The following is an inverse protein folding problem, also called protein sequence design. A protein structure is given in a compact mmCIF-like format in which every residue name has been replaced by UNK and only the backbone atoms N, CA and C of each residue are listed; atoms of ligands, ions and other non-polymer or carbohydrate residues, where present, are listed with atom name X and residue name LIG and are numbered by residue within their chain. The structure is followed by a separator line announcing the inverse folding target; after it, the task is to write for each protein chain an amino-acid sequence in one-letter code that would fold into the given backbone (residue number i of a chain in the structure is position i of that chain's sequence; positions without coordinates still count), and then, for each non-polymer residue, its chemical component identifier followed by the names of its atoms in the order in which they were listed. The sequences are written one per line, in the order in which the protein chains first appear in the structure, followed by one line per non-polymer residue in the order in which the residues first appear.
data_IF_590093767189
#
_entry.id   IF_590093767189
#
_cell.length_a   1.000
_cell.length_b   1.000
_cell.length_c   1.000
_cell.angle_alpha   90.00
_cell.angle_beta   90.00
_cell.angle_gamma   90.00
#
_symmetry.space_group_name_H-M   'P 1'
#
loop_
_entity.id
_entity.type
_entity.pdbx_description
1 polymer ?
#
# COMPACT_ATOMS: atom_id res chain seq x y z
N UNK A 1 24.01 -14.72 1.63
CA UNK A 1 23.51 -14.08 2.95
C UNK A 1 24.40 -13.62 3.89
N UNK A 2 25.47 -13.29 3.42
CA UNK A 2 26.39 -13.24 4.29
C UNK A 2 27.22 -11.62 4.22
N UNK A 3 25.39 -10.65 4.50
CA UNK A 3 25.47 -9.45 4.10
C UNK A 3 24.51 -9.00 5.83
N UNK A 4 24.58 -7.79 6.43
CA UNK A 4 24.32 -6.73 7.57
C UNK A 4 22.82 -6.86 7.11
N UNK A 5 22.25 -6.50 5.87
CA UNK A 5 21.07 -5.84 5.41
C UNK A 5 20.96 -6.22 3.78
N UNK A 6 19.93 -6.11 3.58
CA UNK A 6 19.98 -6.34 2.07
C UNK A 6 20.41 -5.44 0.77
N UNK A 7 20.69 -4.39 1.88
CA UNK A 7 20.96 -3.08 0.90
C UNK A 7 22.48 -3.09 0.48
N UNK A 8 23.15 -3.98 1.38
CA UNK A 8 24.68 -3.79 1.33
C UNK A 8 24.58 -5.20 0.17
N UNK A 9 24.04 -6.13 -0.17
CA UNK A 9 24.16 -7.31 -1.22
C UNK A 9 24.28 -6.97 -2.41
N UNK A 10 25.02 -7.52 -3.38
CA UNK A 10 25.24 -7.32 -5.07
C UNK A 10 23.80 -7.05 -5.62
N UNK A 11 24.18 -6.01 -6.54
CA UNK A 11 22.96 -5.91 -7.51
C UNK A 11 22.65 -6.70 -8.05
N UNK A 12 23.42 -7.88 -8.68
CA UNK A 12 22.48 -9.11 -9.46
C UNK A 12 22.05 -10.08 -9.09
N UNK A 13 22.70 -10.26 -7.44
CA UNK A 13 21.64 -10.87 -6.54
C UNK A 13 20.10 -10.43 -6.55
N UNK A 14 20.65 -9.59 -6.09
CA UNK A 14 18.86 -8.30 -6.42
C UNK A 14 18.00 -8.48 -7.07
N UNK A 15 18.53 -8.38 -8.46
CA UNK A 15 18.56 -8.43 -9.47
C UNK A 15 17.79 -9.86 -9.95
N UNK A 16 17.90 -10.68 -9.71
CA UNK A 16 17.84 -12.23 -9.77
C UNK A 16 16.06 -12.04 -8.68
N UNK A 17 16.01 -11.64 -7.75
CA UNK A 17 15.05 -11.84 -6.81
C UNK A 17 14.08 -10.61 -7.30
N UNK A 18 14.30 -9.19 -7.65
CA UNK A 18 13.48 -8.71 -8.12
C UNK A 18 13.03 -9.56 -9.82
N UNK A 19 13.66 -9.63 -10.43
CA UNK A 19 13.22 -10.73 -11.98
C UNK A 19 12.17 -11.53 -11.31
N UNK A 20 12.20 -12.56 -10.35
CA UNK A 20 11.25 -13.62 -9.89
C UNK A 20 9.73 -13.09 -9.42
N UNK A 21 9.97 -11.80 -8.77
CA UNK A 21 8.75 -10.52 -8.67
C UNK A 21 8.08 -10.24 -9.88
N UNK A 22 9.04 -9.99 -10.74
CA UNK A 22 8.51 -9.56 -12.18
C UNK A 22 7.50 -10.42 -12.72
N UNK A 23 7.88 -12.06 -12.73
CA UNK A 23 7.30 -13.07 -13.51
C UNK A 23 5.95 -13.50 -12.45
N UNK A 24 5.94 -13.40 -11.05
CA UNK A 24 5.06 -13.53 -10.79
C UNK A 24 3.60 -12.09 -10.73
N UNK A 25 4.15 -10.96 -10.29
CA UNK A 25 3.30 -9.98 -9.98
C UNK A 25 3.33 -9.06 -11.38
N UNK A 26 1.91 -8.73 -11.93
CA UNK A 26 2.02 -7.53 -12.86
C UNK A 26 1.81 -6.52 -11.81
N UNK A 27 3.54 -5.89 -11.64
CA UNK A 27 3.24 -4.44 -11.25
C UNK A 27 4.45 -3.16 -12.50
N UNK A 28 3.87 -1.97 -11.88
CA UNK A 28 3.97 -0.81 -12.68
C UNK A 28 5.98 -0.19 -12.51
N UNK A 29 6.70 -1.13 -13.41
CA UNK A 29 8.05 -0.68 -13.15
C UNK A 29 8.28 0.91 -13.31
N UNK A 30 7.90 1.09 -14.25
CA UNK A 30 8.56 2.74 -14.22
C UNK A 30 7.88 3.21 -13.23
N UNK A 31 6.95 2.99 -12.16
CA UNK A 31 6.98 3.62 -11.02
C UNK A 31 7.39 3.69 -9.87
N UNK A 32 8.33 4.95 -9.29
CA UNK A 32 9.34 4.74 -8.35
C UNK A 32 8.50 3.77 -7.16
N UNK A 33 7.26 4.66 -6.80
CA UNK A 33 6.72 3.75 -5.21
C UNK A 33 6.56 2.57 -5.75
N UNK A 34 6.13 1.99 -6.85
CA UNK A 34 6.01 0.51 -6.74
C UNK A 34 7.62 -0.71 -7.26
N UNK A 35 8.48 0.42 -7.74
CA UNK A 35 9.96 -0.37 -7.09
C UNK A 35 10.20 -0.01 -5.89
N UNK A 36 10.16 0.85 -5.44
CA UNK A 36 10.24 1.08 -3.51
C UNK A 36 9.59 -0.09 -2.94
N UNK A 37 8.62 -0.40 -3.18
CA UNK A 37 7.65 -1.62 -2.59
C UNK A 37 8.04 -2.47 -2.52
N UNK A 38 8.49 -2.91 -3.57
CA UNK A 38 9.07 -4.51 -3.53
C UNK A 38 10.79 -4.55 -2.87
N UNK A 39 11.26 -3.43 -3.12
CA UNK A 39 12.79 -3.67 -2.54
C UNK A 39 12.68 -3.34 -1.11
N UNK A 40 11.84 -2.57 -0.32
CA UNK A 40 11.00 -2.42 0.90
C UNK A 40 10.68 -3.95 1.46
N UNK A 41 9.67 -5.05 0.88
CA UNK A 41 9.34 -6.18 0.85
C UNK A 41 10.39 -7.24 1.13
N UNK A 42 11.35 -7.16 0.03
CA UNK A 42 12.22 -7.87 0.12
C UNK A 42 13.40 -7.69 1.28
N UNK A 43 13.69 -6.35 1.90
CA UNK A 43 14.30 -5.87 2.83
C UNK A 43 13.94 -6.53 4.05
N UNK A 44 12.19 -6.65 4.23
CA UNK A 44 11.60 -7.11 5.19
C UNK A 44 11.90 -8.47 5.45
N UNK A 45 11.76 -9.19 4.38
CA UNK A 45 11.64 -10.48 4.18
C UNK A 45 13.15 -11.16 4.64
N UNK A 46 13.92 -10.17 4.12
CA UNK A 46 15.50 -10.90 4.47
C UNK A 46 15.91 -10.50 6.08
N UNK A 47 15.32 -9.20 6.30
CA UNK A 47 15.41 -9.10 7.77
C UNK A 47 14.97 -10.36 8.83
N UNK A 48 13.58 -10.75 8.57
CA UNK A 48 12.86 -11.77 8.98
C UNK A 48 13.48 -12.63 9.01
N UNK A 49 14.17 -13.48 7.97
CA UNK A 49 14.94 -14.57 8.21
C UNK A 49 16.25 -14.35 9.04
N UNK A 50 16.96 -13.37 8.80
CA UNK A 50 18.06 -12.75 9.83
C UNK A 50 17.79 -12.80 11.32
N UNK A 51 16.31 -12.34 11.41
CA UNK A 51 15.97 -12.49 12.74
C UNK A 51 15.76 -14.42 13.33
N UNK A 52 15.21 -14.96 12.67
CA UNK A 52 14.99 -16.15 12.65
C UNK A 52 16.25 -16.87 12.76
N UNK A 53 17.11 -16.72 12.29
CA UNK A 53 18.45 -17.35 12.61
C UNK A 53 18.65 -16.76 13.59
N UNK A 54 18.89 -15.79 14.45
CA UNK A 54 19.40 -14.77 15.17
C UNK A 54 18.58 -15.62 16.69
N UNK A 55 17.32 -16.18 16.47
CA UNK A 55 16.51 -16.89 17.44
C UNK A 55 17.21 -17.99 17.94
N UNK A 56 17.54 -18.92 16.68
CA UNK A 56 18.59 -19.96 16.68
C UNK A 56 19.77 -19.56 17.43
N UNK A 57 20.31 -18.91 17.08
CA UNK A 57 21.32 -18.93 18.05
C UNK A 57 21.44 -18.27 19.15
N UNK A 58 20.26 -17.69 19.74
CA UNK A 58 20.01 -17.85 21.20
C UNK A 58 19.35 -18.76 22.06
N UNK A 59 19.12 -19.89 21.06
CA UNK A 59 18.62 -20.77 21.77
C UNK A 59 19.58 -21.67 22.53
N UNK A 60 21.30 -21.59 22.03
CA UNK A 60 22.13 -22.19 22.47
C UNK A 60 22.79 -21.58 23.83
N UNK A 61 23.32 -22.28 24.77
CA UNK A 61 24.23 -21.37 25.77
C UNK A 61 25.47 -20.60 25.77
N UNK A 62 26.03 -21.51 25.36
CA UNK A 62 27.27 -20.60 24.55
C UNK A 62 27.84 -20.35 22.95
N UNK A 63 28.94 -19.56 22.18
CA UNK A 63 28.64 -19.01 21.40
C UNK A 63 29.60 -20.33 20.44
N UNK A 64 30.35 -20.96 21.11
CA UNK A 64 30.82 -22.18 20.50
C UNK A 64 29.79 -23.17 20.23
N UNK A 65 29.36 -23.35 21.24
CA UNK A 65 28.22 -24.60 20.97
C UNK A 65 27.29 -24.22 19.38
N UNK A 66 26.61 -22.69 19.61
CA UNK A 66 25.80 -21.92 18.56
C UNK A 66 27.02 -22.71 16.97
N UNK A 67 28.03 -22.76 17.03
CA UNK A 67 28.84 -22.72 15.80
C UNK A 67 28.65 -24.19 15.28
N UNK A 68 28.92 -25.04 16.23
CA UNK A 68 28.99 -26.37 16.01
C UNK A 68 27.47 -27.30 15.65
N UNK A 69 26.26 -26.54 15.93
CA UNK A 69 25.57 -27.01 15.75
C UNK A 69 24.16 -26.48 14.88
N UNK A 70 24.49 -24.99 15.11
CA UNK A 70 23.77 -24.10 14.22
C UNK A 70 23.51 -24.08 12.54
N UNK A 71 24.01 -24.81 11.65
CA UNK A 71 24.03 -24.59 10.90
C UNK A 71 23.13 -25.58 9.35
N UNK A 72 21.63 -25.65 9.65
CA UNK A 72 21.21 -26.39 9.21
C UNK A 72 20.03 -25.38 8.43
N UNK A 73 19.84 -24.14 8.31
CA UNK A 73 19.16 -23.49 8.44
C UNK A 73 19.80 -22.64 6.46
N UNK A 74 21.01 -22.86 6.99
CA UNK A 74 22.00 -21.76 5.70
C UNK A 74 23.49 -22.73 5.69
N UNK A 75 24.22 -22.67 4.70
CA UNK A 75 25.39 -23.04 4.47
C UNK A 75 26.73 -22.86 5.69
N UNK A 76 27.30 -23.44 5.99
CA UNK A 76 27.96 -23.23 7.29
C UNK A 76 28.83 -21.93 7.49
N UNK A 77 29.34 -21.55 6.28
CA UNK A 77 29.88 -20.56 6.05
C UNK A 77 29.30 -19.15 6.50
N UNK A 78 28.28 -19.22 5.99
CA UNK A 78 27.38 -18.07 6.47
C UNK A 78 27.25 -18.16 7.71
N UNK A 79 26.44 -18.88 8.48
CA UNK A 79 26.51 -19.34 10.07
C UNK A 79 26.95 -18.89 11.09
N UNK A 80 28.72 -19.53 10.30
CA UNK A 80 29.43 -19.15 11.09
C UNK A 80 30.48 -17.44 11.21
N UNK A 81 29.93 -17.11 9.67
CA UNK A 81 30.04 -15.20 10.31
C UNK A 81 28.63 -14.50 10.75
N UNK A 82 27.45 -15.61 10.82
CA UNK A 82 26.77 -14.88 11.14
C UNK A 82 26.50 -14.59 13.18
N UNK A 83 27.53 -15.68 13.61
CA UNK A 83 27.74 -16.19 14.84
C UNK A 83 28.09 -15.32 15.29
N UNK A 84 29.66 -15.06 14.87
CA UNK A 84 30.48 -13.96 14.67
C UNK A 84 30.46 -12.62 14.90
N UNK A 85 29.55 -11.97 14.13
CA UNK A 85 28.93 -11.03 14.17
C UNK A 85 27.92 -10.52 15.59
N UNK A 86 27.01 -11.48 15.44
CA UNK A 86 26.56 -11.45 16.68
C UNK A 86 26.85 -11.51 18.20
N UNK A 87 28.03 -12.38 17.88
CA UNK A 87 29.43 -12.48 19.43
C UNK A 87 29.91 -10.98 19.09
N UNK A 88 30.23 -10.42 18.16
CA UNK A 88 30.88 -9.18 18.40
C UNK A 88 30.39 -8.02 19.16
N UNK A 89 31.37 -7.37 19.79
CA UNK A 89 30.93 -6.08 20.94
C UNK A 89 29.96 -5.06 20.04
N UNK A 90 30.45 -4.47 18.92
CA UNK A 90 29.35 -3.74 18.23
C UNK A 90 28.07 -4.02 17.99
N UNK A 91 27.84 -5.53 17.69
CA UNK A 91 26.25 -6.00 17.72
C UNK A 91 25.91 -6.23 19.63
N UNK A 92 26.53 -6.43 20.34
CA UNK A 92 25.64 -6.39 21.45
C UNK A 92 25.14 -4.75 21.97
N UNK A 93 26.49 -4.23 21.75
CA UNK A 93 26.33 -2.47 22.37
C UNK A 93 25.09 -1.96 20.99
N UNK A 94 24.91 -2.02 20.13
CA UNK A 94 23.73 -1.86 19.49
C UNK A 94 22.38 -2.79 19.49
N UNK A 95 22.60 -3.79 19.75
CA UNK A 95 21.58 -4.54 20.56
C UNK A 95 20.83 -4.07 21.75
N UNK A 96 21.63 -3.58 22.73
CA UNK A 96 21.37 -3.15 23.96
C UNK A 96 20.72 -1.41 23.91
N UNK A 97 20.73 -1.08 22.99
CA UNK A 97 20.78 0.33 22.38
C UNK A 97 19.45 0.41 22.22
N UNK A 98 19.38 -0.50 21.00
CA UNK A 98 18.21 -0.67 20.64
C UNK A 98 16.61 -1.30 21.48
N UNK A 99 17.16 -2.13 22.94
CA UNK A 99 16.27 -2.28 23.62
C UNK A 99 15.86 -1.34 24.56
N UNK A 100 16.59 -0.34 24.66
CA UNK A 100 16.62 0.33 25.65
C UNK A 100 15.47 1.68 24.94
N UNK A 101 16.16 1.42 23.94
CA UNK A 101 14.85 2.66 23.02
C UNK A 101 13.67 2.33 22.53
N UNK A 102 13.54 0.72 22.59
CA UNK A 102 12.36 0.40 22.61
C UNK A 102 11.35 0.55 23.93
N UNK A 103 12.10 0.15 24.81
CA UNK A 103 11.82 0.52 26.35
C UNK A 103 11.02 1.65 26.57
N UNK A 104 11.89 2.90 26.02
CA UNK A 104 11.46 4.26 26.21
C UNK A 104 9.91 4.85 25.22
N UNK A 105 9.46 3.45 24.43
CA UNK A 105 8.46 3.82 23.41
C UNK A 105 7.31 4.29 24.18
N UNK A 106 6.59 5.63 24.42
CA UNK A 106 5.32 5.79 25.38
C UNK A 106 3.94 5.85 25.04
N UNK A 107 4.32 5.81 23.42
CA UNK A 107 3.08 5.97 23.06
C UNK A 107 2.95 4.21 21.78
N UNK A 108 2.04 3.70 22.05
CA UNK A 108 1.80 2.12 21.87
C UNK A 108 0.05 2.38 20.93
N UNK A 109 0.06 1.06 19.51
CA UNK A 109 -1.44 1.45 19.45
C UNK A 109 -2.22 -0.15 19.10
N UNK A 110 -2.95 -0.04 19.21
CA UNK A 110 -3.93 -1.70 19.19
C UNK A 110 -4.57 -1.86 17.64
N UNK A 111 -3.84 -1.30 16.51
CA UNK A 111 -4.35 -1.20 14.90
C UNK A 111 -3.60 -2.86 14.28
N UNK A 112 -3.11 -3.88 15.58
CA UNK A 112 -2.55 -5.02 15.26
C UNK A 112 -1.78 -4.79 13.52
N UNK A 113 -1.76 -5.54 12.65
CA UNK A 113 -0.99 -5.81 11.31
C UNK A 113 -1.89 -4.55 10.09
N UNK A 114 -2.96 -3.98 10.53
CA UNK A 114 -3.53 -3.56 9.81
C UNK A 114 -3.19 -1.78 9.99
N UNK A 115 -2.37 -1.37 8.59
CA UNK A 115 -2.06 0.07 8.55
C UNK A 115 -2.70 0.84 9.25
N UNK A 116 -2.61 2.37 9.47
CA UNK A 116 -3.38 3.65 9.91
C UNK A 116 -4.12 4.04 8.41
N UNK A 117 -3.18 3.91 7.63
CA UNK A 117 -4.02 4.24 6.14
C UNK A 117 -5.59 3.33 6.09
N UNK A 118 -5.49 2.00 6.33
CA UNK A 118 -6.35 1.68 6.17
C UNK A 118 -7.68 1.37 6.74
N UNK A 119 -7.21 2.11 8.13
CA UNK A 119 -8.46 1.97 9.20
C UNK A 119 -8.49 3.39 8.83
N UNK A 120 -8.13 4.37 8.43
CA UNK A 120 -8.51 5.81 8.12
C UNK A 120 -9.94 5.85 7.08
N UNK A 121 -9.26 4.86 5.87
CA UNK A 121 -10.21 4.50 4.66
C UNK A 121 -11.35 3.77 5.27
N UNK A 122 -11.08 2.96 6.28
CA UNK A 122 -13.05 2.22 6.71
C UNK A 122 -13.41 3.03 7.87
N UNK A 123 -12.66 4.32 7.56
CA UNK A 123 -13.39 5.30 8.92
C UNK A 123 -13.66 6.54 8.81
N UNK A 124 -13.85 6.81 7.74
CA UNK A 124 -13.96 8.10 7.05
C UNK A 124 -15.11 9.12 7.22
N UNK A 125 -16.21 8.90 8.66
CA UNK A 125 -16.92 9.51 9.08
C UNK A 125 -16.24 9.93 10.36
N UNK A 126 -14.64 9.60 10.87
CA UNK A 126 -14.19 10.15 12.65
C UNK A 126 -13.13 11.04 12.15
N UNK A 127 -12.92 12.23 12.53
CA UNK A 127 -11.65 13.26 12.55
C UNK A 127 -10.54 12.78 13.02
N UNK A 128 -9.60 12.98 13.04
CA UNK A 128 -8.24 12.73 13.55
C UNK A 128 -8.42 12.23 15.01
N UNK A 129 -8.84 13.32 16.30
CA UNK A 129 -8.77 12.92 17.30
C UNK A 129 -10.01 11.71 17.65
N UNK A 130 -10.56 11.38 16.95
CA UNK A 130 -11.76 10.15 17.35
C UNK A 130 -10.95 8.96 16.38
N UNK A 131 -9.90 8.89 15.90
CA UNK A 131 -9.01 7.87 14.99
C UNK A 131 -7.95 7.93 16.16
N UNK A 132 -7.54 8.83 16.79
CA UNK A 132 -6.76 8.77 17.62
C UNK A 132 -7.08 7.98 18.97
N UNK A 133 -8.02 7.71 19.14
CA UNK A 133 -8.82 7.19 20.38
C UNK A 133 -9.00 5.90 20.32
N UNK A 134 -9.55 5.38 19.20
CA UNK A 134 -9.45 3.97 18.29
C UNK A 134 -8.15 3.09 18.22
N UNK A 135 -7.36 3.91 17.71
CA UNK A 135 -5.94 3.24 17.65
C UNK A 135 -5.55 3.40 19.30
N UNK A 136 -5.89 3.99 19.86
CA UNK A 136 -4.94 4.05 21.10
C UNK A 136 -5.97 3.37 22.46
N UNK A 137 -6.94 2.75 22.05
CA UNK A 137 -8.35 2.26 23.20
C UNK A 137 -8.02 1.02 23.36
N UNK A 138 -7.91 0.33 24.05
CA UNK A 138 -8.23 -1.46 24.71
C UNK A 138 -9.38 -1.64 25.00
N UNK A 139 -10.15 -2.24 23.95
CA UNK A 139 -11.75 -2.78 24.04
C UNK A 139 -11.68 -3.94 25.26
N UNK A 140 -10.58 -4.38 25.62
CA UNK A 140 -10.61 -5.11 26.19
C UNK A 140 -10.23 -5.00 27.73
N UNK A 141 -9.34 -4.09 27.47
CA UNK A 141 -9.03 -3.46 29.01
C UNK A 141 -10.15 -2.42 29.70
N UNK A 142 -10.84 -1.94 28.60
CA UNK A 142 -12.21 -0.41 28.86
C UNK A 142 -11.26 0.78 29.26
N UNK A 143 -9.90 1.32 28.57
CA UNK A 143 -8.84 2.02 28.84
C UNK A 143 -7.78 2.00 28.04
N UNK A 144 -7.41 3.63 27.61
CA UNK A 144 -6.20 3.92 27.25
C UNK A 144 -4.78 2.79 27.04
N UNK A 145 -3.97 2.04 26.25
CA UNK A 145 -2.64 1.37 26.59
C UNK A 145 -1.93 1.84 27.20
N UNK A 146 -1.58 2.90 27.03
CA UNK A 146 -0.63 3.97 27.95
C UNK A 146 -0.91 4.80 28.36
N UNK A 147 -0.38 5.79 30.07
CA UNK A 147 -0.77 7.33 30.26
C UNK A 147 -0.91 7.76 29.33
N UNK A 148 0.52 7.28 28.84
CA UNK A 148 0.88 8.80 27.29
C UNK A 148 -0.02 9.09 26.35
N UNK A 149 -0.91 7.59 26.22
CA UNK A 149 -1.70 7.87 24.58
C UNK A 149 -2.67 8.33 25.57
N UNK A 150 -3.54 8.27 27.12
CA UNK A 150 -4.78 9.39 27.86
C UNK A 150 -4.71 10.13 27.91
N UNK A 151 -3.04 10.96 28.48
CA UNK A 151 -2.93 12.45 28.17
C UNK A 151 -2.99 12.89 26.91
N UNK A 152 -2.08 12.53 25.97
CA UNK A 152 -2.58 13.12 24.25
C UNK A 152 -4.11 13.23 24.36
N UNK A 153 -4.50 12.10 23.86
CA UNK A 153 -6.01 11.97 23.98
C UNK A 153 -6.84 13.55 24.66
N UNK A 154 -6.66 13.78 26.30
CA UNK A 154 -7.23 14.53 27.02
C UNK A 154 -6.92 15.89 26.56
N UNK A 155 -5.68 15.96 26.63
CA UNK A 155 -5.15 17.35 25.69
C UNK A 155 -5.56 17.47 24.15
N UNK A 156 -6.19 16.67 23.29
CA UNK A 156 -6.59 17.23 22.02
C UNK A 156 -7.84 17.56 22.24
N UNK A 157 -8.51 16.83 23.32
CA UNK A 157 -10.30 16.62 23.76
C UNK A 157 -10.14 17.95 24.36
N UNK A 158 -9.74 18.98 25.05
CA UNK A 158 -9.15 19.75 25.80
C UNK A 158 -9.06 20.79 24.96
N UNK A 159 -8.38 21.16 24.04
CA UNK A 159 -8.19 22.31 22.70
C UNK A 159 -9.45 22.30 21.82
N UNK A 160 -10.14 21.41 21.88
CA UNK A 160 -11.06 20.96 20.65
C UNK A 160 -12.24 21.59 21.23
N UNK A 161 -12.63 21.23 22.94
CA UNK A 161 -13.35 22.09 23.54
C UNK A 161 -13.06 23.35 24.10
N UNK A 162 -11.92 23.84 23.94
CA UNK A 162 -11.45 25.17 23.96
C UNK A 162 -12.42 26.19 22.55
N UNK A 163 -12.71 25.79 21.25
CA UNK A 163 -13.42 26.01 20.02
C UNK A 163 -14.74 25.86 20.57
N UNK A 164 -15.65 27.09 20.27
CA UNK A 164 -16.63 26.86 19.76
C UNK A 164 -17.50 26.27 19.43
N UNK A 165 -18.78 25.57 19.28
CA UNK A 165 -18.94 24.53 18.31
C UNK A 165 -19.12 24.50 16.81
N UNK A 166 -19.30 25.60 16.55
CA UNK A 166 -19.37 25.82 15.17
C UNK A 166 -17.85 26.26 14.40
N UNK A 167 -16.91 25.86 15.37
CA UNK A 167 -15.51 25.66 15.04
C UNK A 167 -15.02 24.30 15.08
N UNK A 168 -15.74 23.18 15.84
CA UNK A 168 -15.19 22.02 15.50
C UNK A 168 -15.27 21.32 14.36
N UNK A 169 -14.20 21.34 13.94
CA UNK A 169 -14.69 21.07 12.05
C UNK A 169 -13.29 19.45 12.26
N UNK A 170 -13.49 18.86 11.08
CA UNK A 170 -12.08 18.27 10.88
C UNK A 170 -11.05 18.86 10.37
N UNK A 171 -10.71 20.00 10.28
CA UNK A 171 -9.64 20.73 10.02
C UNK A 171 -9.01 21.01 11.58
N UNK A 172 -10.22 21.58 12.41
CA UNK A 172 -9.82 22.03 13.45
C UNK A 172 -9.09 20.97 14.75
N UNK A 173 -9.62 19.48 14.52
CA UNK A 173 -9.56 18.55 15.05
C UNK A 173 -7.95 17.58 14.36
N UNK A 174 -7.78 18.29 12.82
CA UNK A 174 -6.63 17.66 12.32
C UNK A 174 -5.49 18.84 12.40
N UNK A 175 -5.74 19.89 12.45
CA UNK A 175 -4.37 21.10 13.76
C UNK A 175 -4.30 20.54 15.08
N UNK A 176 -5.27 20.43 15.94
CA UNK A 176 -4.56 20.04 17.31
C UNK A 176 -3.98 18.46 17.28
N UNK A 177 -4.16 18.09 16.19
CA UNK A 177 -3.75 16.28 16.59
C UNK A 177 -2.23 16.68 15.86
N UNK A 178 -2.08 17.27 15.03
CA UNK A 178 -0.65 17.82 14.77
C UNK A 178 0.33 18.12 15.57
N UNK A 179 -0.55 20.25 16.61
CA UNK A 179 -0.20 20.35 17.85
C UNK A 179 0.40 18.90 18.65
N UNK A 180 -0.76 18.55 19.35
CA UNK A 180 -0.25 17.59 20.42
C UNK A 180 0.83 16.59 20.23
N UNK A 181 0.78 16.02 19.11
CA UNK A 181 1.79 15.21 18.80
C UNK A 181 3.05 15.34 18.41
N UNK A 182 2.93 16.96 17.49
CA UNK A 182 4.10 17.60 17.24
C UNK A 182 4.74 16.95 16.02
N UNK A 183 5.25 17.97 15.16
CA UNK A 183 5.75 17.42 14.19
C UNK A 183 7.13 17.20 13.92
N UNK A 184 7.65 16.16 12.92
CA UNK A 184 9.15 16.42 12.40
C UNK A 184 9.00 16.38 10.92
N UNK A 185 9.84 16.86 10.46
CA UNK A 185 10.39 16.93 8.68
C UNK A 185 10.59 15.70 8.30
N UNK A 186 9.29 15.41 7.38
CA UNK A 186 9.38 13.91 6.79
C UNK A 186 8.47 13.06 7.59
N UNK A 187 7.83 13.33 8.35
CA UNK A 187 6.98 12.37 9.27
C UNK A 187 6.04 13.30 9.83
N UNK A 188 4.68 12.73 9.71
CA UNK A 188 3.41 12.36 10.23
C UNK A 188 3.43 12.09 11.49
N UNK A 189 3.36 12.02 12.96
CA UNK A 189 3.59 11.47 14.13
C UNK A 189 2.47 10.92 13.88
N UNK A 190 1.77 10.00 14.69
CA UNK A 190 0.79 9.36 15.02
C UNK A 190 0.16 8.98 13.68
N UNK A 191 0.42 8.88 12.89
CA UNK A 191 0.28 8.52 11.36
C UNK A 191 0.43 7.18 10.50
N UNK A 192 1.44 6.89 11.64
CA UNK A 192 2.50 5.35 11.04
C UNK A 192 3.35 5.91 9.99
N UNK A 193 3.96 5.04 9.06
CA UNK A 193 4.61 5.08 8.09
C UNK A 193 4.16 5.55 6.80
N UNK A 194 3.04 5.74 6.41
CA UNK A 194 2.28 5.23 5.40
C UNK A 194 1.31 6.74 4.87
N UNK A 195 1.43 7.59 5.46
CA UNK A 195 0.76 8.73 5.73
C UNK A 195 2.04 9.78 5.22
N UNK A 196 1.80 9.91 3.74
CA UNK A 196 2.60 11.33 3.56
C UNK A 196 2.62 12.43 4.37
N UNK A 197 3.57 12.69 5.12
CA UNK A 197 3.73 14.64 5.81
C UNK A 197 3.36 15.49 4.50
N UNK A 198 2.48 16.28 5.28
CA UNK A 198 2.71 17.83 4.36
C UNK A 198 3.99 18.34 4.53
N UNK A 199 4.48 18.44 2.82
CA UNK A 199 5.85 18.97 2.96
C UNK A 199 6.07 19.93 4.04
N UNK A 200 7.49 19.89 4.31
CA UNK A 200 7.82 20.88 5.32
C UNK A 200 8.06 21.99 3.70
N UNK A 201 7.69 23.33 3.84
CA UNK A 201 7.90 24.21 3.16
C UNK A 201 8.77 24.72 3.00
N UNK A 202 9.93 24.25 2.48
CA UNK A 202 11.00 25.25 2.96
C UNK A 202 10.74 26.75 1.83
N UNK A 203 10.51 27.70 1.87
CA UNK A 203 10.00 28.74 1.20
C UNK A 203 11.50 28.76 -0.04
N UNK A 204 11.05 28.61 -1.13
CA UNK A 204 12.09 28.80 -2.07
C UNK A 204 12.54 27.13 -2.46
N UNK A 205 12.48 25.90 -1.88
CA UNK A 205 12.55 24.82 -2.24
C UNK A 205 11.00 24.10 -2.99
N UNK A 206 11.05 24.07 -4.77
CA UNK A 206 9.63 23.78 -5.14
C UNK A 206 10.23 22.11 -5.69
N UNK A 207 9.28 21.07 -4.93
CA UNK A 207 9.38 20.01 -5.19
C UNK A 207 9.06 19.96 -6.58
N UNK A 208 9.69 20.28 -7.92
CA UNK A 208 9.15 20.02 -8.70
C UNK A 208 8.55 18.96 -9.29
N UNK A 209 8.68 18.02 -8.96
CA UNK A 209 8.19 16.53 -9.17
C UNK A 209 6.50 16.06 -8.63
N UNK A 210 6.69 16.81 -7.14
CA UNK A 210 5.27 17.17 -6.33
C UNK A 210 4.82 17.75 -6.81
N UNK A 211 4.40 19.24 -7.44
CA UNK A 211 3.52 19.64 -8.18
C UNK A 211 3.07 19.12 -9.61
N UNK A 212 4.19 18.74 -10.35
CA UNK A 212 3.66 18.03 -11.13
C UNK A 212 3.35 16.68 -11.36
N UNK A 213 2.79 16.09 -10.18
CA UNK A 213 2.01 15.07 -9.73
C UNK A 213 1.19 15.08 -9.75
N UNK A 214 0.80 16.09 -8.68
CA UNK A 214 -0.41 16.98 -8.15
C UNK A 214 -1.32 17.45 -9.47
N UNK A 215 -0.48 18.27 -10.21
CA UNK A 215 -1.32 18.91 -11.58
C UNK A 215 -1.51 17.39 -12.22
N UNK A 216 -1.22 16.07 -12.72
CA UNK A 216 -1.38 15.06 -13.30
C UNK A 216 -2.68 14.44 -12.98
N UNK A 217 -2.33 14.45 -11.39
CA UNK A 217 -3.16 13.51 -10.82
C UNK A 217 -4.79 14.54 -10.61
N UNK A 218 -4.77 16.34 -10.76
CA UNK A 218 -5.61 16.69 -10.65
C UNK A 218 -6.49 16.84 -12.06
N UNK A 219 -5.88 16.47 -13.16
CA UNK A 219 -6.16 16.22 -14.93
C UNK A 219 -6.55 14.61 -15.04
N UNK A 220 -5.83 13.89 -14.44
CA UNK A 220 -6.34 12.82 -14.82
C UNK A 220 -7.83 12.58 -13.70
N UNK A 221 -8.32 12.81 -12.81
CA UNK A 221 -9.09 13.25 -12.04
C UNK A 221 -10.25 13.22 -13.62
N UNK A 222 -10.31 15.01 -13.62
CA UNK A 222 -11.19 15.73 -14.45
C UNK A 222 -11.41 14.71 -15.70
N UNK A 223 -10.45 13.88 -16.14
CA UNK A 223 -10.09 13.41 -17.47
C UNK A 223 -11.68 11.85 -16.68
N UNK A 224 -10.88 11.25 -16.02
CA UNK A 224 -12.11 10.60 -15.77
C UNK A 224 -13.35 10.69 -15.34
N UNK A 225 -13.58 11.89 -14.67
CA UNK A 225 -15.28 12.05 -14.34
C UNK A 225 -15.74 12.26 -15.51
N UNK A 226 -14.81 13.17 -16.85
CA UNK A 226 -15.46 13.33 -17.81
C UNK A 226 -15.92 12.44 -19.11
N UNK A 227 -14.77 10.97 -19.47
CA UNK A 227 -15.48 9.82 -19.56
C UNK A 227 -16.64 9.17 -18.95
N UNK A 228 -16.44 9.18 -17.71
CA UNK A 228 -17.59 8.70 -16.77
C UNK A 228 -18.69 9.27 -17.24
N UNK A 229 -18.99 10.61 -17.87
CA UNK A 229 -20.32 11.26 -17.10
C UNK A 229 -20.96 11.38 -19.24
N UNK A 230 -19.91 10.94 -19.57
CA UNK A 230 -20.03 10.40 -21.00
C UNK A 230 -19.98 9.10 -21.84
N UNK A 231 -20.46 8.17 -21.17
CA UNK A 231 -20.35 6.46 -20.66
C UNK A 231 -21.64 6.53 -21.38
N UNK A 232 -22.88 7.43 -21.07
CA UNK A 232 -23.86 6.54 -21.30
C UNK A 232 -24.65 6.99 -22.43
N UNK A 233 -23.94 8.10 -23.06
CA UNK A 233 -24.36 8.46 -24.12
C UNK A 233 -23.39 7.37 -25.71
N UNK A 234 -21.96 6.82 -25.31
CA UNK A 234 -21.34 6.35 -26.09
C UNK A 234 -22.23 4.69 -25.91
N UNK A 235 -22.40 4.83 -24.65
CA UNK A 235 -23.00 3.52 -24.85
C UNK A 235 -24.78 3.33 -25.77
N UNK A 236 -25.25 4.43 -25.41
CA UNK A 236 -26.70 4.91 -26.12
C UNK A 236 -26.32 4.48 -27.79
N UNK A 237 -24.85 5.05 -28.07
CA UNK A 237 -24.87 5.48 -29.15
C UNK A 237 -24.46 4.16 -29.77
N UNK A 238 -23.59 2.84 -29.41
CA UNK A 238 -23.29 1.65 -29.87
C UNK A 238 -24.64 0.76 -29.83
N UNK A 239 -25.94 1.01 -28.80
CA UNK A 239 -26.86 0.06 -29.03
C UNK A 239 -27.90 0.67 -30.18
N UNK A 240 -27.56 1.90 -30.43
CA UNK A 240 -28.28 2.11 -31.74
C UNK A 240 -27.94 1.89 -32.74
N UNK A 241 -26.58 1.27 -33.22
CA UNK A 241 -25.85 1.00 -34.02
C UNK A 241 -26.02 -0.32 -34.26
N UNK A 242 -26.14 -1.06 -33.36
CA UNK A 242 -26.49 -2.52 -33.02
C UNK A 242 -27.86 -2.46 -33.68
N UNK A 243 -28.53 -2.13 -33.22
CA UNK A 243 -30.19 -1.72 -33.90
C UNK A 243 -30.74 -1.48 -34.98
N UNK A 244 -29.66 -0.80 -35.84
CA UNK A 244 -29.47 -0.54 -37.20
C UNK A 244 -29.00 -1.53 -38.31
N UNK A 245 -27.79 -2.49 -37.47
CA UNK A 245 -27.01 -3.38 -37.95
C UNK A 245 -27.96 -4.74 -38.41
N UNK A 246 -28.86 -4.90 -37.08
CA UNK A 246 -29.72 -6.07 -36.92
C UNK A 246 -31.39 -5.61 -38.20
N UNK A 247 -31.21 -4.72 -38.17
CA UNK A 247 -32.48 -4.34 -38.83
C UNK A 247 -31.93 -4.18 -40.63
N UNK A 248 -30.85 -3.89 -40.62
CA UNK A 248 -29.88 -3.99 -42.25
C UNK A 248 -29.59 -5.76 -42.98
N UNK A 249 -29.61 -6.18 -41.58
CA UNK A 249 -29.53 -7.87 -41.66
C UNK A 249 -30.66 -8.14 -41.97
N UNK A 250 -32.00 -8.10 -41.64
CA UNK A 250 -33.45 -8.98 -41.41
C UNK A 250 -33.36 -8.10 -43.01
N UNK A 251 -32.80 -7.26 -43.64
CA UNK A 251 -33.39 -6.51 -45.07
C UNK A 251 -32.42 -7.57 -45.95
N UNK A 252 -31.45 -7.38 -45.80
CA UNK A 252 -30.51 -8.40 -46.66
C UNK A 252 -31.37 -9.67 -46.39
N UNK A 253 -31.42 -10.38 -45.71
CA UNK A 253 -31.86 -11.67 -45.42
C UNK A 253 -33.80 -11.95 -46.35
N UNK A 254 -34.36 -11.05 -45.96
CA UNK A 254 -35.77 -10.95 -46.19
C UNK A 254 -35.44 -10.98 -48.02
N UNK A 255 -34.63 -9.50 -48.84
CA UNK A 255 -34.32 -9.70 -49.82
C UNK A 255 -33.49 -10.88 -50.52
N UNK A 256 -32.90 -12.02 -50.03
CA UNK A 256 -32.23 -12.69 -50.51
C UNK A 256 -33.17 -14.18 -50.14
N UNK A 257 -33.70 -14.32 -49.56
CA UNK A 257 -34.50 -15.31 -49.75
C UNK A 257 -36.01 -14.91 -50.69
N UNK A 258 -36.41 -13.85 -51.21
CA UNK A 258 -37.24 -13.60 -51.95
C UNK A 258 -36.59 -13.77 -53.41
N UNK A 259 -34.99 -13.76 -53.57
CA UNK A 259 -34.54 -13.59 -54.83
C UNK A 259 -34.67 -15.54 -54.88
N UNK A 260 -34.57 -16.15 -54.13
CA UNK A 260 -34.44 -17.85 -53.63
C UNK A 260 -36.18 -18.05 -54.40
N UNK A 261 -36.25 -17.74 -53.55
CA UNK A 261 -38.65 -17.83 -54.58
C UNK A 261 -38.40 -18.05 -55.48
N UNK A 262 -38.04 -16.69 -56.30
CA UNK A 262 -38.35 -16.23 -57.65
C UNK A 262 -37.50 -17.42 -58.47
N UNK A 263 -35.92 -17.32 -58.25
CA UNK A 263 -35.66 -18.80 -58.63
C UNK A 263 -36.05 -19.92 -59.12
N UNK A 264 -36.54 -20.56 -57.35
CA UNK A 264 -37.05 -21.68 -57.32
C UNK A 264 -38.51 -21.74 -58.35
N UNK A 265 -39.25 -21.09 -58.23
CA UNK A 265 -40.53 -20.83 -58.83
C UNK A 265 -40.30 -20.67 -60.40
N UNK A 266 -38.90 -19.85 -61.42
CA UNK A 266 -38.57 -19.70 -62.40
C UNK A 266 -37.91 -21.28 -62.47
N UNK A 267 -37.50 -22.36 -61.92
CA UNK A 267 -36.89 -23.38 -62.12
C UNK A 267 -38.05 -24.49 -62.24
N UNK A 268 -39.49 -24.27 -61.25
CA UNK A 268 -40.63 -25.39 -61.40
C UNK A 268 -41.38 -25.10 -62.64
N UNK A 269 -41.33 -23.66 -63.16
CA UNK A 269 -42.00 -23.54 -64.45
C UNK A 269 -41.34 -23.57 -65.70
N UNK A 270 -40.04 -23.91 -65.53
CA UNK A 270 -39.56 -24.36 -66.93
C UNK A 270 -39.39 -26.02 -66.71
N UNK A 271 -39.78 -26.73 -65.47
CA UNK A 271 -39.60 -28.52 -65.26
C UNK A 271 -40.98 -28.77 -65.72
N UNK A 272 -42.15 -28.11 -65.76
CA UNK A 272 -43.49 -28.31 -66.27
C UNK A 272 -44.00 -27.95 -67.38
N UNK A 273 -42.91 -27.87 -68.72
CA UNK A 273 -43.71 -28.24 -69.56
C UNK A 273 -43.68 -29.77 -70.18
N UNK A 274 -44.23 -30.55 -70.82
CA UNK A 274 -43.93 -31.52 -71.23
C UNK A 274 -43.29 -32.15 -72.64
#
# INVERSE_FOLDING_TARGET
MRHVSLSVVDVKEKDELIDRVRADFVLDWTKKNHRRTVTTQLSRAYNAFHYMLYRKYREYATHEEALVNGGSMVERPVWEWLCSRWASVEFKKMSTQNKENRCKQRVNHTSGRTSFVVLMERRKDRNLIDFYKDAHWSNKKGRFITPTTEENYNQMVELMNANEPEYRTDEAAAAIFREVLGHRSGYSRGLGHSVMPESSTVPGVTNEEYERLAEENALNLKNAEYYKNRMPDIEGGFAAMRDHMEEYEQRVNITMSELRTQLESQRETQSTDP
#
